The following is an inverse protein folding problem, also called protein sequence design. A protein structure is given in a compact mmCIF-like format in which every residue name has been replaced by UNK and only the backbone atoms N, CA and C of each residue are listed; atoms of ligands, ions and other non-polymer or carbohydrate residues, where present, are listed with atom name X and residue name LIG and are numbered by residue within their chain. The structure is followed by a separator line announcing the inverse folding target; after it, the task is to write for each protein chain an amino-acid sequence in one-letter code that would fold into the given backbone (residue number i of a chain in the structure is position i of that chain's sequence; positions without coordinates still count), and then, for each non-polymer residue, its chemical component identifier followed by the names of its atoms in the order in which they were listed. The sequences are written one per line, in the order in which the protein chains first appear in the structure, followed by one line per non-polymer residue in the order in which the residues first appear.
data_IF_317575394699
#
_entry.id   IF_317575394699
#
_cell.length_a   1.000
_cell.length_b   1.000
_cell.length_c   1.000
_cell.angle_alpha   90.00
_cell.angle_beta   90.00
_cell.angle_gamma   90.00
#
_symmetry.space_group_name_H-M   'P 1'
#
loop_
_entity.id
_entity.type
_entity.pdbx_description
1 polymer ?
#
# COMPACT_ATOMS: atom_id res chain seq x y z
N UNK A 1 -2.25 -9.42 -2.72
CA UNK A 1 -1.89 -9.87 -4.24
C UNK A 1 -0.75 -10.06 -5.52
N UNK A 2 -0.55 -8.73 -5.41
CA UNK A 2 0.51 -8.24 -6.46
C UNK A 2 1.60 -9.25 -6.45
N UNK A 3 2.53 -9.71 -4.92
CA UNK A 3 3.62 -9.95 -5.06
C UNK A 3 3.44 -11.97 -4.83
N UNK A 4 3.24 -12.66 -5.64
CA UNK A 4 3.58 -14.20 -5.44
C UNK A 4 4.20 -14.50 -6.25
N UNK A 5 5.40 -13.44 -6.82
CA UNK A 5 6.16 -13.98 -7.37
C UNK A 5 6.18 -13.91 -9.11
N UNK A 6 5.13 -14.32 -9.35
CA UNK A 6 4.59 -14.77 -10.87
C UNK A 6 4.63 -12.85 -12.09
N UNK A 7 5.39 -13.14 -13.21
CA UNK A 7 5.10 -12.00 -13.73
C UNK A 7 3.94 -11.61 -14.47
N UNK A 8 3.00 -12.63 -14.94
CA UNK A 8 1.58 -12.90 -14.83
C UNK A 8 0.74 -12.08 -13.95
N UNK A 9 1.04 -11.95 -12.97
CA UNK A 9 0.06 -11.43 -11.62
C UNK A 9 -0.94 -10.02 -12.53
N UNK A 10 -2.26 -10.26 -12.57
CA UNK A 10 -3.21 -9.16 -12.86
C UNK A 10 -2.96 -8.03 -11.74
N UNK A 11 -2.47 -8.33 -10.84
CA UNK A 11 -2.38 -7.40 -9.61
C UNK A 11 -1.25 -6.61 -9.50
N UNK A 12 -0.19 -6.44 -10.35
CA UNK A 12 1.06 -5.94 -10.94
C UNK A 12 0.94 -4.13 -11.49
N UNK A 13 1.81 -3.56 -10.77
CA UNK A 13 1.18 -2.29 -11.48
C UNK A 13 1.65 -2.10 -12.83
N UNK A 14 2.00 -3.05 -13.83
CA UNK A 14 2.29 -2.45 -15.18
C UNK A 14 1.51 -3.23 -15.72
N UNK A 15 0.33 -3.84 -15.38
CA UNK A 15 -1.10 -4.55 -15.62
C UNK A 15 -2.46 -3.77 -15.51
N UNK A 16 -2.07 -2.62 -14.59
CA UNK A 16 -3.29 -2.08 -13.73
C UNK A 16 -3.35 -0.80 -15.77
N UNK A 17 -4.39 -0.92 -15.48
CA UNK A 17 -5.48 0.14 -16.85
C UNK A 17 -5.67 1.14 -16.25
N UNK A 18 -5.98 2.23 -17.30
CA UNK A 18 -6.43 3.55 -17.01
C UNK A 18 -7.78 3.36 -16.58
N UNK A 19 -8.64 2.33 -17.13
CA UNK A 19 -10.36 1.98 -16.17
C UNK A 19 -10.40 1.62 -15.36
N UNK A 20 -9.03 1.09 -14.65
CA UNK A 20 -9.16 0.44 -13.54
C UNK A 20 -9.01 1.35 -12.03
N UNK A 21 -9.40 0.99 -11.01
CA UNK A 21 -9.42 1.20 -9.63
C UNK A 21 -8.31 0.70 -8.90
N UNK A 22 -7.34 1.31 -8.18
CA UNK A 22 -6.25 0.51 -7.45
C UNK A 22 -6.43 0.79 -5.97
N UNK A 23 -6.13 -0.29 -5.13
CA UNK A 23 -5.89 -0.13 -3.82
C UNK A 23 -5.06 -0.49 -3.37
N UNK A 24 -4.25 0.27 -2.16
CA UNK A 24 -3.02 -0.58 -1.34
C UNK A 24 -3.58 -1.55 -0.41
N UNK A 25 -5.20 -1.52 0.07
CA UNK A 25 -5.97 -2.55 0.50
C UNK A 25 -7.04 -2.34 0.51
N UNK A 26 -7.99 -3.17 1.18
CA UNK A 26 -9.40 -3.08 1.16
C UNK A 26 -9.74 -3.90 3.23
N UNK A 27 -11.17 -3.41 3.17
CA UNK A 27 -11.34 -3.88 4.85
C UNK A 27 -10.92 -4.91 5.27
N UNK A 28 -11.01 -5.98 4.34
CA UNK A 28 -10.83 -7.47 4.62
C UNK A 28 -9.30 -7.84 4.33
N UNK A 29 -8.28 -7.03 3.86
CA UNK A 29 -6.74 -6.93 4.00
C UNK A 29 -6.37 -6.72 5.11
N UNK A 30 -5.30 -6.97 5.63
CA UNK A 30 -4.56 -6.48 6.63
C UNK A 30 -4.12 -5.04 6.47
N UNK A 31 -3.35 -4.35 6.67
CA UNK A 31 -2.85 -3.10 6.72
C UNK A 31 -1.11 -3.09 5.94
N UNK A 32 -1.26 -2.20 4.59
CA UNK A 32 -0.28 -2.57 4.16
C UNK A 32 0.98 -2.96 5.06
N UNK A 33 1.59 -2.24 6.31
CA UNK A 33 2.77 -2.31 7.35
C UNK A 33 2.58 -3.86 7.58
N UNK A 34 1.12 -4.21 8.45
CA UNK A 34 0.64 -5.34 8.82
C UNK A 34 1.13 -6.45 8.09
N UNK A 35 0.57 -6.63 6.74
CA UNK A 35 0.96 -7.67 5.87
C UNK A 35 2.66 -7.79 5.85
N UNK A 36 2.94 -6.33 5.10
CA UNK A 36 4.52 -6.60 5.25
C UNK A 36 4.95 -7.61 6.60
N UNK A 37 4.74 -7.02 7.74
CA UNK A 37 5.30 -7.51 8.81
C UNK A 37 5.43 -8.95 9.07
N UNK A 38 4.37 -9.44 8.52
CA UNK A 38 3.26 -11.01 8.50
C UNK A 38 4.55 -11.87 7.15
N UNK A 39 5.05 -11.34 6.24
CA UNK A 39 6.08 -12.09 5.52
C UNK A 39 6.97 -12.48 5.78
N UNK A 40 7.48 -14.05 5.71
CA UNK A 40 8.80 -14.51 5.58
C UNK A 40 9.82 -13.73 5.27
N UNK A 41 11.35 -13.77 5.36
CA UNK A 41 12.55 -13.50 4.91
C UNK A 41 12.59 -12.87 2.97
N UNK A 42 12.15 -14.34 2.86
CA UNK A 42 12.38 -14.99 1.31
C UNK A 42 10.95 -13.77 0.87
N UNK A 43 9.61 -13.64 1.13
CA UNK A 43 8.84 -12.80 0.60
C UNK A 43 8.68 -11.62 0.72
N UNK A 44 9.51 -11.03 1.58
CA UNK A 44 10.12 -9.87 1.72
C UNK A 44 11.21 -9.66 0.47
N UNK A 45 11.92 -10.78 0.80
CA UNK A 45 12.83 -10.67 -0.64
C UNK A 45 12.64 -10.28 -2.11
N UNK A 46 10.93 -10.87 -2.35
CA UNK A 46 10.51 -11.24 -3.30
C UNK A 46 10.10 -10.12 -4.04
N UNK A 47 9.20 -9.11 -2.75
CA UNK A 47 8.92 -7.20 -2.71
C UNK A 47 10.04 -6.77 -3.45
N UNK A 48 11.53 -6.83 -2.57
CA UNK A 48 11.97 -5.91 -2.59
C UNK A 48 12.79 -6.08 -4.19
N UNK A 49 13.02 -7.16 -4.77
CA UNK A 49 14.04 -7.73 -5.97
C UNK A 49 12.16 -7.02 -7.45
N UNK A 50 11.27 -7.01 -7.11
CA UNK A 50 10.03 -6.38 -8.10
C UNK A 50 10.40 -4.89 -7.52
N UNK A 51 10.82 -4.14 -6.84
CA UNK A 51 10.90 -2.81 -6.52
C UNK A 51 11.97 -2.31 -7.44
N UNK A 52 13.69 -2.94 -6.96
CA UNK A 52 15.13 -3.06 -7.67
C UNK A 52 14.48 -3.21 -9.13
N UNK A 53 14.04 -4.21 -9.54
CA UNK A 53 13.63 -4.55 -10.66
C UNK A 53 13.05 -3.45 -11.65
N UNK A 54 12.19 -2.81 -11.28
CA UNK A 54 11.12 -1.97 -11.82
C UNK A 54 11.66 0.06 -11.40
N UNK A 55 12.71 0.14 -11.09
CA UNK A 55 14.00 1.37 -10.33
C UNK A 55 12.92 2.05 -9.70
N UNK A 56 12.62 1.36 -8.38
CA UNK A 56 11.38 2.17 -7.27
C UNK A 56 12.50 2.21 -6.40
N UNK A 57 13.56 1.06 -6.36
CA UNK A 57 14.75 1.19 -5.13
C UNK A 57 15.76 0.80 -5.83
N UNK A 58 16.93 0.73 -5.51
CA UNK A 58 18.43 0.65 -5.38
C UNK A 58 18.91 -0.54 -4.98
N UNK A 59 20.15 -0.94 -5.26
CA UNK A 59 20.38 -2.48 -4.35
C UNK A 59 21.17 -1.44 -2.89
N UNK A 60 20.60 -2.63 -2.00
CA UNK A 60 20.97 -2.03 -0.89
C UNK A 60 20.23 -0.87 0.15
N UNK A 61 19.15 -0.81 -0.41
CA UNK A 61 17.60 -0.07 -0.30
C UNK A 61 16.95 -1.27 0.75
N UNK A 62 16.30 -0.81 1.48
CA UNK A 62 15.03 -1.69 2.23
C UNK A 62 13.57 -0.98 1.63
N UNK A 63 12.44 -2.01 1.86
CA UNK A 63 11.31 -1.75 1.37
C UNK A 63 10.80 -0.66 2.70
N UNK A 64 9.92 0.23 2.80
CA UNK A 64 9.45 0.54 3.72
C UNK A 64 7.60 0.75 3.27
N UNK A 65 7.14 0.49 3.98
CA UNK A 65 5.74 -0.28 3.96
C UNK A 65 4.81 1.24 5.22
N UNK A 66 3.58 1.97 4.58
CA UNK A 66 3.28 1.62 3.33
C UNK A 66 3.58 2.25 2.37
N UNK A 67 4.59 3.46 2.38
CA UNK A 67 4.91 4.10 1.33
C UNK A 67 5.07 3.97 -0.03
N UNK A 68 5.98 2.71 -0.13
CA UNK A 68 6.28 1.80 -1.36
C UNK A 68 5.23 1.69 -1.86
N UNK A 69 4.39 0.89 -0.98
CA UNK A 69 2.92 0.54 -2.06
C UNK A 69 2.05 1.15 -2.31
N UNK A 70 1.73 2.76 -1.44
CA UNK A 70 1.15 3.74 -1.82
C UNK A 70 1.72 4.56 -3.18
N UNK A 71 3.20 4.44 -3.26
CA UNK A 71 3.58 4.76 -4.40
C UNK A 71 3.66 4.28 -5.67
N UNK A 72 3.51 3.26 -5.82
CA UNK A 72 2.92 2.31 -6.52
C UNK A 72 1.79 2.85 -7.19
N UNK A 73 0.82 2.34 -5.87
CA UNK A 73 -0.69 2.84 -6.15
C UNK A 73 -1.17 3.80 -6.99
N UNK A 74 -0.26 5.39 -6.73
CA UNK A 74 -0.54 6.32 -7.28
C UNK A 74 0.43 7.20 -8.33
N UNK A 75 1.10 5.76 -8.47
CA UNK A 75 2.29 5.99 -9.64
C UNK A 75 1.56 5.57 -11.13
N UNK A 76 0.48 4.71 -10.66
CA UNK A 76 -0.35 3.57 -12.07
C UNK A 76 -0.83 3.99 -12.61
N UNK A 77 -1.31 3.75 -13.74
CA UNK A 77 -2.12 4.33 -14.80
C UNK A 77 -3.62 4.33 -14.36
N UNK A 78 -4.12 3.34 -12.96
CA UNK A 78 -5.40 3.69 -12.86
C UNK A 78 -5.62 4.71 -12.50
N UNK A 79 -7.50 5.12 -13.10
CA UNK A 79 -8.46 6.03 -13.14
C UNK A 79 -8.48 6.32 -11.49
N UNK A 80 -8.41 5.53 -10.32
CA UNK A 80 -8.60 6.39 -9.31
C UNK A 80 -8.22 5.24 -8.39
N UNK A 81 -6.90 5.87 -7.30
CA UNK A 81 -6.20 5.22 -6.50
C UNK A 81 -6.98 5.45 -4.92
N UNK A 82 -7.29 4.50 -4.40
CA UNK A 82 -8.04 4.45 -2.90
C UNK A 82 -6.93 3.77 -1.74
N UNK A 83 -6.68 4.77 -0.99
CA UNK A 83 -5.37 4.27 -0.10
C UNK A 83 -6.49 4.30 1.60
N UNK A 84 -6.17 3.06 2.13
CA UNK A 84 -6.90 2.82 3.34
C UNK A 84 -6.38 4.22 4.07
N UNK A 85 -7.38 4.89 5.42
CA UNK A 85 -6.93 5.74 6.34
C UNK A 85 -5.26 5.19 7.17
N UNK A 86 -5.54 4.00 7.28
CA UNK A 86 -4.50 2.86 8.31
C UNK A 86 -3.05 3.30 7.62
N UNK A 87 -3.23 2.80 6.14
CA UNK A 87 -1.67 3.25 5.44
C UNK A 87 -1.39 4.40 5.19
N UNK A 88 -2.42 5.69 5.36
CA UNK A 88 -1.83 6.97 5.14
C UNK A 88 -1.33 7.76 6.76
N UNK A 89 -2.34 7.12 7.92
CA UNK A 89 -1.48 7.23 8.97
C UNK A 89 0.03 5.94 9.51
N UNK A 90 0.40 5.08 8.88
CA UNK A 90 1.77 4.62 8.90
C UNK A 90 1.05 2.74 9.88
N UNK A 91 0.15 2.79 9.86
CA UNK A 91 -0.63 1.89 10.92
C UNK A 91 -0.39 0.46 10.54
N UNK A 92 -0.14 -0.41 11.79
CA UNK A 92 0.35 -1.96 11.75
C UNK A 92 -1.08 -2.58 11.93
N UNK A 93 -0.80 -3.94 11.70
CA UNK A 93 -1.99 -5.09 11.74
C UNK A 93 -2.85 -4.98 12.71
N UNK A 94 -2.33 -4.18 13.89
CA UNK A 94 -3.44 -3.64 15.11
C UNK A 94 -4.49 -3.13 14.99
N UNK A 95 -4.66 -2.42 14.08
CA UNK A 95 -5.62 -1.16 12.89
C UNK A 95 -5.94 -1.59 12.21
N UNK A 96 -6.73 -2.94 11.59
CA UNK A 96 -7.89 -3.62 10.60
C UNK A 96 -9.17 -3.45 11.03
N UNK A 97 -9.80 -3.07 9.70
CA UNK A 97 -10.93 -2.72 9.90
C UNK A 97 -11.82 -3.86 10.10
N UNK A 98 -11.47 -5.48 9.04
CA UNK A 98 -12.53 -6.60 9.40
C UNK A 98 -11.07 -7.77 9.73
N UNK A 99 -11.48 -8.59 10.09
CA UNK A 99 -10.28 -9.63 9.82
C UNK A 99 -11.43 -11.21 9.65
N UNK A 100 -11.42 -11.58 8.27
CA UNK A 100 -12.06 -12.79 7.94
C UNK A 100 -12.27 -13.64 8.42
N UNK A 101 -13.45 -14.29 8.51
CA UNK A 101 -13.69 -15.89 9.66
C UNK A 101 -13.95 -15.63 11.05
N UNK A 102 -13.58 -14.15 11.47
CA UNK A 102 -14.50 -13.60 12.97
C UNK A 102 -15.50 -13.02 12.83
N UNK A 103 -15.96 -13.22 14.50
CA UNK A 103 -17.23 -12.74 14.53
C UNK A 103 -17.37 -11.48 15.37
N UNK A 104 -16.17 -11.07 16.55
CA UNK A 104 -16.22 -10.26 17.25
C UNK A 104 -14.65 -8.84 17.12
N UNK A 105 -15.21 -7.92 16.97
CA UNK A 105 -13.93 -6.77 17.09
C UNK A 105 -13.93 -6.36 15.46
N UNK A 106 -14.71 -6.67 14.32
CA UNK A 106 -14.69 -5.74 13.50
C UNK A 106 -15.57 -4.41 13.27
N UNK A 107 -15.48 -3.69 12.61
CA UNK A 107 -16.12 -2.65 11.83
C UNK A 107 -16.11 -1.65 12.94
N UNK A 108 -15.06 -1.84 14.16
CA UNK A 108 -14.83 -1.21 15.56
C UNK A 108 -14.16 0.22 15.33
N UNK A 109 -13.06 0.07 13.96
CA UNK A 109 -11.51 0.65 13.80
C UNK A 109 -11.90 2.12 13.88
N UNK A 110 -11.62 3.24 14.42
CA UNK A 110 -11.71 4.57 14.20
C UNK A 110 -10.47 5.13 14.14
N UNK A 111 -10.09 6.35 13.74
CA UNK A 111 -8.87 7.22 14.32
C UNK A 111 -9.34 8.45 14.75
N UNK A 112 -8.46 8.97 15.58
CA UNK A 112 -8.72 10.18 15.74
C UNK A 112 -7.72 11.38 15.05
N UNK A 113 -7.93 12.78 14.79
CA UNK A 113 -7.40 13.41 13.76
C UNK A 113 -6.30 14.36 14.83
N UNK A 114 -5.76 14.09 15.86
CA UNK A 114 -4.68 14.22 16.29
C UNK A 114 -3.41 12.95 16.11
N UNK A 115 -3.58 11.89 15.34
CA UNK A 115 -2.76 10.78 14.41
C UNK A 115 -2.33 11.80 13.08
N UNK A 116 -3.51 12.45 13.15
CA UNK A 116 -2.80 12.95 11.46
C UNK A 116 -1.43 13.96 11.67
N UNK A 117 -0.27 13.69 10.84
CA UNK A 117 0.85 14.15 11.10
C UNK A 117 0.81 14.83 9.74
N UNK A 118 1.28 15.98 9.89
CA UNK A 118 1.65 17.35 9.40
C UNK A 118 2.26 16.93 8.24
N UNK A 119 3.71 16.56 8.27
CA UNK A 119 5.02 15.65 7.66
C UNK A 119 4.26 14.79 6.61
N UNK A 120 3.26 13.27 7.06
CA UNK A 120 2.39 12.66 6.17
C UNK A 120 1.23 13.61 5.13
N UNK A 121 0.96 14.75 5.47
CA UNK A 121 0.08 15.35 4.53
C UNK A 121 0.98 16.00 3.49
N UNK A 122 2.03 16.76 4.05
CA UNK A 122 2.91 16.90 2.80
C UNK A 122 3.59 16.26 2.26
N UNK A 123 3.91 14.88 2.58
CA UNK A 123 4.68 13.57 1.64
C UNK A 123 3.68 13.43 0.74
N UNK A 124 2.25 12.88 1.37
CA UNK A 124 0.77 13.18 0.55
C UNK A 124 0.54 13.70 -0.75
N UNK A 125 1.04 14.99 -0.10
CA UNK A 125 0.81 16.34 -1.47
C UNK A 125 1.81 16.19 -2.23
N UNK A 126 3.41 15.57 -2.02
CA UNK A 126 4.28 16.03 -2.74
C UNK A 126 4.04 14.84 -3.59
N UNK A 127 3.24 13.55 -3.21
CA UNK A 127 3.22 12.61 -4.28
C UNK A 127 2.33 12.82 -4.87
N UNK A 128 0.99 13.25 -4.49
CA UNK A 128 -0.11 13.23 -5.89
C UNK A 128 0.20 14.37 -6.71
N UNK A 129 1.48 15.56 -6.39
CA UNK A 129 1.30 16.68 -7.52
C UNK A 129 2.29 15.83 -8.78
N UNK A 130 3.20 14.86 -8.12
CA UNK A 130 4.45 13.92 -8.57
C UNK A 130 3.73 13.65 -9.65
N UNK A 131 2.63 12.85 -9.28
CA UNK A 131 1.86 11.86 -9.96
C UNK A 131 1.07 12.44 -10.88
N UNK A 132 1.25 13.69 -11.22
CA UNK A 132 -0.67 14.14 -11.44
C UNK A 132 -1.98 13.76 -11.07
N UNK A 133 -1.92 13.39 -9.96
CA UNK A 133 -3.23 13.22 -9.48
C UNK A 133 -3.82 14.18 -8.16
N UNK A 134 -3.17 15.37 -8.16
CA UNK A 134 -3.56 16.75 -7.62
C UNK A 134 -3.78 17.62 -8.62
N UNK A 135 -5.74 17.89 -8.94
CA UNK A 135 -5.70 18.60 -9.68
C UNK A 135 -6.29 20.12 -8.99
#
# INVERSE_FOLDING_TARGET
FAFDGSANNPYLPEHIMAEDVVYTGTHDNDTSLGWYQSLTVEQQQIVLNYLIAHDWKQEGDTCQMPEDLMRLALASSAFLAIIPMQDLLRLDGHHRMNVPGTVEGNWQWKFDWSQVNEQYCRDLQTQLQQYGRLH
#
